data_IF_275000708962
#
_entry.id   IF_275000708962
#
_cell.length_a   1.000
_cell.length_b   1.000
_cell.length_c   1.000
_cell.angle_alpha   90.00
_cell.angle_beta   90.00
_cell.angle_gamma   90.00
#
_symmetry.space_group_name_H-M   'P 1'
#
loop_
_entity.id
_entity.type
_entity.pdbx_description
1 polymer ?
#
# COMPACT_ATOMS: atom_id res chain seq x y z
N UNK A 1 -30.74 -29.84 -14.34
CA UNK A 1 -29.40 -29.27 -14.63
C UNK A 1 -29.03 -28.91 -13.01
N UNK A 2 -27.81 -28.80 -12.36
CA UNK A 2 -27.25 -28.06 -10.81
C UNK A 2 -26.49 -26.98 -11.74
N UNK A 3 -27.02 -25.66 -11.56
CA UNK A 3 -26.33 -24.43 -11.47
C UNK A 3 -24.58 -24.74 -10.96
N UNK A 4 -23.99 -24.31 -11.65
CA UNK A 4 -22.68 -24.53 -11.37
C UNK A 4 -22.24 -22.36 -10.40
N UNK A 5 -22.45 -23.54 -8.95
CA UNK A 5 -22.21 -22.04 -8.14
C UNK A 5 -20.76 -21.44 -8.77
N UNK A 6 -20.72 -20.14 -9.38
CA UNK A 6 -18.78 -20.32 -9.18
C UNK A 6 -18.04 -19.79 -7.72
N UNK A 7 -17.34 -20.93 -7.37
CA UNK A 7 -16.79 -20.94 -6.26
C UNK A 7 -15.87 -19.47 -6.21
N UNK A 8 -16.50 -18.26 -5.83
CA UNK A 8 -15.46 -17.15 -5.67
C UNK A 8 -14.28 -17.51 -5.54
N UNK A 9 -13.08 -17.32 -6.33
CA UNK A 9 -11.37 -17.01 -5.41
C UNK A 9 -11.88 -15.95 -4.18
N UNK A 10 -11.04 -16.47 -2.96
CA UNK A 10 -10.66 -15.33 -2.12
C UNK A 10 -10.12 -13.87 -2.55
N UNK A 11 -10.23 -13.15 -1.62
CA UNK A 11 -10.08 -11.59 -2.29
C UNK A 11 -8.13 -11.96 -2.42
N UNK A 12 -7.76 -11.47 -3.72
CA UNK A 12 -6.24 -10.84 -3.87
C UNK A 12 -5.68 -9.71 -2.63
N UNK A 13 -4.66 -10.08 -1.76
CA UNK A 13 -3.87 -9.77 -0.99
C UNK A 13 -3.05 -9.11 -1.39
N UNK A 14 -2.63 -7.68 -0.85
CA UNK A 14 -1.77 -7.02 -1.66
C UNK A 14 -0.65 -6.26 -0.49
N UNK A 15 0.58 -6.21 -0.19
CA UNK A 15 0.68 -5.38 0.66
C UNK A 15 1.21 -4.06 0.17
N UNK A 16 0.92 -2.84 0.64
CA UNK A 16 1.22 -1.38 -0.33
C UNK A 16 2.25 -0.58 0.13
N UNK A 17 2.73 -0.26 -0.51
CA UNK A 17 4.19 0.82 0.15
C UNK A 17 3.77 2.28 0.33
N UNK A 18 4.41 2.94 1.25
CA UNK A 18 3.94 3.98 1.50
C UNK A 18 3.60 5.39 0.19
N UNK A 19 4.65 5.27 -0.60
CA UNK A 19 4.80 6.20 -2.07
C UNK A 19 2.86 5.73 -2.73
N UNK A 20 2.84 4.99 -2.42
CA UNK A 20 1.17 5.09 -3.12
C UNK A 20 0.08 5.58 -2.33
N UNK A 21 0.27 5.51 -0.95
CA UNK A 21 -0.75 6.61 -0.58
C UNK A 21 -0.78 8.01 -0.47
N UNK A 22 1.32 8.08 -0.99
CA UNK A 22 1.28 9.52 -1.46
C UNK A 22 0.70 10.10 -2.47
N UNK A 23 0.79 9.04 -3.65
CA UNK A 23 -0.06 9.15 -4.85
C UNK A 23 -1.31 9.76 -4.48
N UNK A 24 -1.88 8.45 -3.90
CA UNK A 24 -3.65 8.65 -3.44
C UNK A 24 -4.06 9.75 -2.85
N UNK A 25 -3.42 10.31 -1.92
CA UNK A 25 -3.53 11.18 -0.98
C UNK A 25 -3.20 12.76 -0.71
N UNK A 26 -2.04 12.77 -1.19
CA UNK A 26 -1.30 13.86 -1.18
C UNK A 26 -1.82 14.90 -2.98
N UNK A 27 -1.99 15.78 -2.39
CA UNK A 27 -2.44 16.76 -3.47
C UNK A 27 -0.92 17.70 -3.85
N UNK A 28 -0.70 17.64 -5.31
CA UNK A 28 0.50 18.26 -5.85
C UNK A 28 1.59 17.80 -5.70
N UNK A 29 1.71 16.22 -6.13
CA UNK A 29 3.17 15.74 -6.32
C UNK A 29 2.76 15.16 -7.99
N UNK A 30 4.10 15.43 -8.73
CA UNK A 30 4.62 15.39 -9.90
C UNK A 30 4.48 13.82 -10.09
N UNK A 31 4.24 13.14 -9.68
CA UNK A 31 3.00 11.57 -10.21
C UNK A 31 2.28 11.36 -11.25
N UNK A 32 2.98 10.75 -12.14
CA UNK A 32 2.79 10.03 -13.58
C UNK A 32 0.70 10.25 -13.16
N UNK A 33 0.11 10.49 -14.19
CA UNK A 33 -2.18 10.74 -13.88
C UNK A 33 -2.13 9.35 -13.96
N UNK A 34 -1.65 8.14 -14.56
CA UNK A 34 -1.81 6.73 -14.40
C UNK A 34 -1.97 6.28 -13.38
N UNK A 35 -0.73 6.42 -12.39
CA UNK A 35 -0.18 6.19 -11.47
C UNK A 35 -1.36 6.45 -10.48
N UNK A 36 -1.28 7.78 -10.49
CA UNK A 36 -2.82 8.68 -9.52
C UNK A 36 -4.02 7.78 -9.71
N UNK A 37 -4.21 7.53 -10.63
CA UNK A 37 -5.81 7.05 -10.97
C UNK A 37 -5.65 5.51 -10.43
N UNK A 38 -4.90 4.79 -10.97
CA UNK A 38 -4.30 3.15 -10.61
C UNK A 38 -4.42 2.95 -9.16
N UNK A 39 -3.89 3.98 -8.08
CA UNK A 39 -3.48 4.26 -6.43
C UNK A 39 -4.84 4.53 -6.22
N UNK A 40 -6.02 5.18 -6.31
CA UNK A 40 -6.89 5.45 -6.39
C UNK A 40 -8.18 4.29 -6.56
N UNK A 41 -7.71 3.63 -7.86
CA UNK A 41 -8.62 2.47 -8.25
C UNK A 41 -8.38 1.04 -6.92
N UNK A 42 -7.29 1.39 -7.04
CA UNK A 42 -6.41 0.06 -5.74
C UNK A 42 -7.29 0.08 -4.19
N UNK A 43 -7.16 1.25 -3.71
CA UNK A 43 -7.83 1.68 -2.15
C UNK A 43 -9.47 1.83 -2.71
N UNK A 44 -10.28 2.00 -3.63
CA UNK A 44 -11.68 1.88 -3.93
C UNK A 44 -12.58 0.57 -3.84
N UNK A 45 -11.31 -0.43 -4.70
CA UNK A 45 -11.44 -2.30 -4.33
C UNK A 45 -10.89 -2.41 -3.24
N UNK A 46 -10.40 -2.06 -2.20
CA UNK A 46 -10.20 -2.06 -1.16
C UNK A 46 -11.34 -2.17 -0.13
N UNK A 47 -12.21 -0.64 -0.12
CA UNK A 47 -13.41 -0.40 0.44
C UNK A 47 -14.27 -1.24 -0.08
N UNK A 48 -14.21 -1.97 -1.12
CA UNK A 48 -15.60 -2.44 -1.60
C UNK A 48 -15.47 -4.05 -1.49
N UNK A 49 -14.26 -4.53 -0.51
CA UNK A 49 -13.89 -5.99 0.11
C UNK A 49 -13.63 -7.08 -1.73
N UNK A 50 -13.10 -6.34 -2.77
CA UNK A 50 -13.11 -6.95 -3.95
C UNK A 50 -11.22 -7.56 -3.88
N UNK A 51 -10.31 -6.93 -2.95
CA UNK A 51 -8.84 -7.09 -2.32
C UNK A 51 -9.10 -6.79 -1.49
N UNK A 52 -7.45 -7.41 -0.52
CA UNK A 52 -6.93 -6.69 1.06
C UNK A 52 -5.95 -5.83 0.64
N UNK A 53 -5.67 -4.94 1.78
CA UNK A 53 -4.64 -4.67 1.49
C UNK A 53 -3.90 -4.44 3.06
N UNK A 54 -2.64 -5.19 2.94
CA UNK A 54 -1.85 -5.30 3.96
C UNK A 54 -0.74 -3.76 3.94
N UNK A 55 0.02 -3.56 5.10
CA UNK A 55 0.68 -2.66 5.35
C UNK A 55 1.68 -3.21 6.64
N UNK A 56 3.03 -2.61 6.18
CA UNK A 56 3.93 -2.60 6.88
C UNK A 56 3.63 -1.41 8.22
N UNK A 57 4.23 -1.86 9.57
CA UNK A 57 3.56 -1.31 10.63
C UNK A 57 4.54 0.21 10.22
N UNK A 58 5.98 0.23 10.14
CA UNK A 58 6.81 1.36 9.43
C UNK A 58 5.95 2.17 8.46
N UNK A 59 5.15 1.43 7.35
CA UNK A 59 4.03 2.52 6.31
C UNK A 59 3.15 2.78 7.01
N UNK A 60 2.55 2.60 8.27
CA UNK A 60 2.06 3.43 9.04
C UNK A 60 2.26 4.83 9.24
N UNK A 61 3.38 4.38 10.10
CA UNK A 61 4.65 5.67 10.82
C UNK A 61 4.20 6.73 9.51
N UNK A 62 5.13 6.31 8.52
CA UNK A 62 5.57 7.08 7.24
C UNK A 62 4.52 7.84 6.91
N UNK A 63 3.53 7.43 6.58
CA UNK A 63 2.15 7.91 5.46
C UNK A 63 1.53 8.84 6.87
N UNK A 64 1.37 8.35 8.16
CA UNK A 64 1.05 9.57 9.21
C UNK A 64 1.66 10.41 9.93
N UNK A 65 3.29 10.05 9.13
CA UNK A 65 4.15 11.25 9.48
C UNK A 65 4.79 12.23 7.61
N UNK A 66 3.91 12.06 6.71
CA UNK A 66 4.13 12.34 5.68
C UNK A 66 4.23 14.14 5.97
N UNK A 67 5.18 14.85 5.18
CA UNK A 67 5.22 16.32 4.99
C UNK A 67 3.50 17.25 4.86
N UNK A 68 3.04 16.50 3.96
CA UNK A 68 1.83 16.72 3.37
C UNK A 68 0.79 17.31 5.24
N UNK A 69 1.25 15.77 5.47
CA UNK A 69 -0.15 16.01 7.05
C UNK A 69 0.74 16.88 8.22
N UNK A 70 2.27 16.70 8.28
CA UNK A 70 2.65 18.06 9.26
C UNK A 70 1.89 19.33 9.81
N UNK A 71 1.72 19.06 10.86
CA UNK A 71 0.91 20.02 11.40
C UNK A 71 1.28 21.88 11.18
N UNK A 72 2.78 21.47 10.77
CA UNK A 72 3.84 22.77 10.88
C UNK A 72 4.76 23.46 9.54
N UNK A 73 4.05 22.45 8.11
CA UNK A 73 4.83 22.59 7.34
C UNK A 73 4.59 24.33 6.40
N UNK A 74 5.69 25.19 7.17
CA UNK A 74 5.09 27.02 6.57
C UNK A 74 5.01 26.50 4.89
N UNK A 75 5.54 26.15 4.28
CA UNK A 75 5.66 25.83 2.61
C UNK A 75 4.42 25.42 2.43
N UNK A 76 3.16 25.45 3.20
CA UNK A 76 1.94 24.73 2.79
C UNK A 76 0.90 25.75 2.62
N UNK A 77 -0.26 25.82 1.84
CA UNK A 77 -1.10 27.36 2.23
C UNK A 77 -2.41 26.59 2.96
N UNK A 78 -1.92 25.48 3.21
CA UNK A 78 -3.44 24.38 3.55
C UNK A 78 -3.60 24.79 5.83
N UNK A 79 -4.85 25.34 6.05
CA UNK A 79 -4.81 25.51 7.71
C UNK A 79 -4.16 24.24 8.46
N UNK A 80 -4.12 24.50 9.69
CA UNK A 80 -3.15 23.40 10.66
C UNK A 80 -4.54 22.72 10.55
N UNK A 81 -5.78 23.09 10.90
CA UNK A 81 -7.40 22.36 11.34
C UNK A 81 -7.06 21.58 9.90
N UNK A 82 -7.39 21.87 9.30
CA UNK A 82 -7.41 21.06 7.58
C UNK A 82 -6.58 19.87 7.51
N UNK A 83 -5.06 20.23 7.88
CA UNK A 83 -4.41 18.99 7.96
C UNK A 83 -4.59 18.00 8.88
N UNK A 84 -4.83 18.37 10.72
CA UNK A 84 -5.28 17.21 11.15
C UNK A 84 -7.02 16.77 10.82
N UNK A 85 -7.57 17.58 10.37
CA UNK A 85 -8.57 16.55 9.62
C UNK A 85 -8.75 15.46 8.73
N UNK A 86 -7.92 15.87 7.87
CA UNK A 86 -7.19 15.23 6.90
C UNK A 86 -6.53 13.88 7.17
N UNK A 87 -5.33 13.97 8.29
CA UNK A 87 -4.75 13.02 8.89
C UNK A 87 -5.71 12.21 9.98
N UNK A 88 -6.39 12.93 10.24
CA UNK A 88 -7.54 11.73 11.43
C UNK A 88 -8.51 10.93 9.93
N UNK A 89 -8.74 11.10 9.02
CA UNK A 89 -9.95 10.46 8.00
C UNK A 89 -8.77 9.82 7.64
N UNK A 90 -7.39 9.81 7.08
CA UNK A 90 -6.92 8.86 6.57
C UNK A 90 -6.31 8.00 7.85
N UNK A 91 -6.25 7.91 9.10
CA UNK A 91 -6.06 7.56 10.21
C UNK A 91 -7.51 5.97 10.47
N UNK A 92 -8.44 6.91 10.17
CA UNK A 92 -9.58 6.02 10.41
C UNK A 92 -9.86 5.23 9.03
N UNK A 93 -9.37 5.61 7.89
CA UNK A 93 -9.45 4.61 6.38
C UNK A 93 -8.24 3.92 6.67
N UNK A 94 -7.41 3.63 7.34
CA UNK A 94 -6.12 2.30 7.22
C UNK A 94 -6.69 1.88 8.67
N UNK A 95 -7.42 2.32 9.48
CA UNK A 95 -7.89 0.97 10.36
C UNK A 95 -9.10 0.36 10.06
N UNK A 96 -9.70 0.88 9.12
CA UNK A 96 -11.24 0.43 8.50
C UNK A 96 -10.82 -0.55 7.48
N UNK A 97 -9.79 -0.58 6.35
CA UNK A 97 -9.53 -1.18 5.18
C UNK A 97 -8.14 -1.73 4.97
N UNK A 98 -7.25 -1.60 5.93
CA UNK A 98 -5.98 -2.27 5.83
C UNK A 98 -5.59 -2.94 6.94
N UNK A 99 -4.70 -4.24 7.15
CA UNK A 99 -4.55 -5.26 8.11
C UNK A 99 -3.01 -4.51 8.31
N UNK A 100 -2.47 -4.63 9.01
CA UNK A 100 -0.93 -4.02 9.74
C UNK A 100 -0.15 -5.42 10.03
N UNK A 101 0.87 -5.32 8.97
CA UNK A 101 2.04 -6.39 9.21
C UNK A 101 2.73 -5.86 10.82
N UNK A 102 2.87 -6.20 11.92
CA UNK A 102 3.36 -5.84 13.23
C UNK A 102 5.00 -6.32 12.61
N UNK A 103 5.74 -5.38 13.22
CA UNK A 103 7.21 -5.60 13.20
C UNK A 103 7.61 -5.99 14.47
N UNK A 104 8.10 -7.49 14.65
CA UNK A 104 8.59 -8.16 15.53
C UNK A 104 10.56 -7.75 15.25
N UNK A 105 11.29 -8.86 16.49
CA UNK A 105 12.61 -8.99 16.58
C UNK A 105 12.82 -9.96 15.27
N UNK A 106 11.48 -10.94 15.07
CA UNK A 106 12.23 -11.86 14.30
C UNK A 106 12.09 -11.42 12.60
N UNK A 107 11.34 -10.22 12.66
CA UNK A 107 10.81 -9.84 11.24
C UNK A 107 11.73 -8.47 10.67
N UNK A 108 12.45 -8.08 12.16
CA UNK A 108 13.59 -7.35 11.65
C UNK A 108 14.64 -7.65 11.29
N UNK A 109 15.22 -9.14 12.14
CA UNK A 109 16.05 -10.04 11.44
C UNK A 109 16.37 -10.42 9.83
N UNK A 110 14.72 -10.74 9.14
CA UNK A 110 14.39 -11.32 8.01
C UNK A 110 15.02 -9.94 7.23
N UNK A 111 13.81 -8.80 7.44
CA UNK A 111 14.27 -7.54 6.69
C UNK A 111 15.43 -6.97 6.95
N UNK A 112 16.58 -7.68 7.75
CA UNK A 112 18.04 -6.82 7.23
C UNK A 112 18.92 -7.91 6.80
N UNK A 113 18.61 -9.17 6.64
CA UNK A 113 19.10 -10.07 5.57
C UNK A 113 18.86 -9.65 4.34
N UNK A 114 17.19 -9.46 4.11
CA UNK A 114 16.75 -8.84 2.76
C UNK A 114 17.55 -7.64 2.17
N UNK A 115 17.87 -6.53 3.38
CA UNK A 115 18.21 -5.43 2.75
C UNK A 115 19.98 -5.79 2.25
N UNK A 116 20.66 -6.94 2.83
CA UNK A 116 22.28 -7.43 2.15
C UNK A 116 21.66 -7.72 1.06
N UNK A 117 20.32 -8.85 1.05
CA UNK A 117 20.13 -9.42 -0.68
C UNK A 117 20.28 -8.10 -1.50
N UNK A 118 19.59 -7.56 -1.18
CA UNK A 118 18.75 -6.51 -2.48
C UNK A 118 19.21 -5.31 -2.57
N UNK A 119 20.19 -4.61 -1.71
CA UNK A 119 20.82 -3.77 -1.22
C UNK A 119 19.86 -2.29 -0.76
N UNK A 120 18.75 -2.75 0.19
CA UNK A 120 17.46 -2.05 0.46
C UNK A 120 17.87 -1.39 1.60
N UNK A 121 17.29 0.15 2.16
CA UNK A 121 17.29 0.72 3.08
C UNK A 121 16.36 -0.24 4.29
N UNK A 122 16.59 0.47 5.72
CA UNK A 122 15.80 -0.36 6.34
C UNK A 122 14.47 -0.07 6.35
N UNK A 123 13.78 1.04 5.85
CA UNK A 123 12.41 0.89 5.63
C UNK A 123 11.92 -0.18 4.90
N UNK A 124 12.73 -0.17 3.18
CA UNK A 124 12.26 -0.39 2.10
C UNK A 124 12.47 -2.27 2.37
N UNK A 125 13.34 -2.29 3.62
CA UNK A 125 14.07 -3.65 3.78
C UNK A 125 12.82 -4.42 4.96
N UNK A 126 12.28 -3.40 5.67
CA UNK A 126 10.50 -4.07 6.75
C UNK A 126 9.54 -4.36 5.86
N UNK A 127 9.43 -2.94 4.30
CA UNK A 127 8.22 -2.97 4.08
C UNK A 127 8.01 -4.72 3.23
N UNK A 128 9.35 -5.45 2.51
CA UNK A 128 9.46 -5.98 1.72
C UNK A 128 9.50 -7.51 2.60
N UNK A 129 10.19 -7.49 3.69
CA UNK A 129 10.28 -8.62 4.80
C UNK A 129 8.70 -8.92 5.64
N UNK A 130 7.91 -7.58 5.53
CA UNK A 130 6.26 -8.15 6.04
C UNK A 130 5.31 -7.98 4.56
N UNK A 131 5.86 -7.66 3.51
CA UNK A 131 5.22 -8.81 2.12
C UNK A 131 5.35 -10.18 2.16
N UNK A 132 6.65 -10.94 2.09
CA UNK A 132 6.86 -11.90 2.70
C UNK A 132 6.26 -12.93 3.92
N UNK A 133 6.10 -11.91 4.96
CA UNK A 133 5.54 -12.58 5.61
C UNK A 133 4.05 -12.46 5.85
N UNK A 134 3.79 -11.64 5.63
CA UNK A 134 1.95 -12.18 5.06
C UNK A 134 1.31 -12.35 4.21
N UNK A 135 2.49 -13.21 3.83
CA UNK A 135 2.22 -14.55 1.97
C UNK A 135 1.05 -13.72 1.27
N UNK A 136 1.80 -12.35 0.74
CA UNK A 136 0.69 -10.94 -0.15
C UNK A 136 0.84 -11.94 -1.90
N UNK A 137 -0.45 -11.53 -2.48
CA UNK A 137 -0.17 -11.81 -3.81
C UNK A 137 1.23 -11.21 -4.44
N UNK A 138 0.65 -9.47 -4.29
CA UNK A 138 1.90 -9.15 -5.04
C UNK A 138 2.42 -7.54 -3.78
N UNK A 139 3.33 -7.17 -3.81
CA UNK A 139 3.90 -6.10 -3.20
C UNK A 139 3.82 -4.58 -4.33
N UNK A 140 2.54 -3.59 -3.96
CA UNK A 140 2.76 -2.53 -4.82
C UNK A 140 3.91 -1.32 -4.36
N UNK A 141 4.27 -0.83 -5.26
CA UNK A 141 5.10 -0.01 -5.24
C UNK A 141 5.66 0.85 -6.17
N UNK A 142 5.87 2.33 -6.08
CA UNK A 142 6.64 2.99 -7.67
C UNK A 142 8.23 3.30 -7.44
N UNK A 143 8.46 2.69 -5.78
CA UNK A 143 9.85 2.90 -6.21
C UNK A 143 10.59 1.87 -6.18
N UNK A 144 11.95 2.46 -7.63
CA UNK A 144 12.30 1.45 -8.38
C UNK A 144 13.65 0.48 -7.29
N UNK A 145 14.37 0.79 -6.85
CA UNK A 145 14.80 -0.58 -5.62
C UNK A 145 14.52 -1.68 -5.28
N UNK A 146 12.81 -1.34 -4.55
CA UNK A 146 11.64 -2.42 -4.39
C UNK A 146 11.36 -3.39 -5.75
N UNK A 147 11.31 -2.31 -6.92
CA UNK A 147 10.43 -2.85 -8.31
C UNK A 147 11.81 -3.51 -8.70
N UNK A 148 13.68 -3.89 -8.26
CA UNK A 148 14.21 -5.05 -8.88
C UNK A 148 13.88 -6.09 -7.85
N UNK A 149 13.64 -6.50 -6.84
CA UNK A 149 13.52 -7.39 -6.00
C UNK A 149 12.74 -8.20 -6.33
N UNK A 150 11.58 -8.12 -7.40
CA UNK A 150 10.92 -8.85 -8.01
C UNK A 150 11.36 -10.91 -7.86
N UNK A 151 10.57 -11.36 -7.68
CA UNK A 151 11.30 -12.96 -7.31
C UNK A 151 9.98 -13.63 -6.97
N UNK A 152 10.43 -15.44 -7.24
CA UNK A 152 9.55 -16.09 -7.28
C UNK A 152 8.80 -16.35 -5.91
N UNK A 153 9.28 -15.87 -5.20
CA UNK A 153 8.37 -15.81 -3.75
C UNK A 153 7.61 -14.63 -3.80
N UNK A 154 7.73 -13.38 -4.03
CA UNK A 154 7.27 -12.27 -4.02
C UNK A 154 7.19 -11.26 -5.21
N UNK A 155 6.44 -11.26 -5.83
CA UNK A 155 5.90 -10.29 -6.99
C UNK A 155 6.15 -8.79 -6.73
N UNK A 156 6.45 -7.70 -7.25
CA UNK A 156 7.00 -6.21 -6.98
C UNK A 156 6.51 -5.77 -7.93
N UNK A 157 5.39 -5.22 -7.96
CA UNK A 157 4.46 -4.54 -9.19
C UNK A 157 3.88 -3.17 -8.98
N UNK A 158 4.25 -2.36 -10.05
CA UNK A 158 3.27 -0.97 -9.84
C UNK A 158 1.61 -0.98 -10.22
N UNK A 159 1.20 -0.35 -9.06
CA UNK A 159 -0.30 0.14 -9.54
C UNK A 159 -0.67 -0.31 -10.51
N UNK A 160 -0.37 0.55 -11.53
CA UNK A 160 -0.88 0.18 -12.63
C UNK A 160 -0.89 -1.05 -13.50
N UNK A 161 -0.16 -2.36 -12.93
CA UNK A 161 0.08 -3.69 -13.28
C UNK A 161 -1.24 -4.67 -12.87
N UNK A 162 -1.81 -4.27 -11.93
CA UNK A 162 -2.60 -4.54 -11.25
C UNK A 162 -3.98 -5.34 -12.16
N UNK A 163 -4.21 -6.43 -12.37
CA UNK A 163 -5.53 -7.06 -13.39
C UNK A 163 -6.83 -6.28 -12.37
N UNK A 164 -7.29 -5.34 -12.60
CA UNK A 164 -8.76 -5.04 -12.16
C UNK A 164 -9.61 -5.92 -12.85
N UNK A 165 -10.06 -6.95 -12.16
CA UNK A 165 -11.47 -7.11 -12.34
C UNK A 165 -12.29 -6.15 -13.29
N UNK A 166 -13.40 -6.36 -13.57
CA UNK A 166 -14.07 -5.38 -13.91
C UNK A 166 -15.46 -6.05 -13.36
N UNK A 167 -15.70 -5.20 -12.35
CA UNK A 167 -16.96 -5.71 -11.57
C UNK A 167 -18.30 -4.98 -12.96
N UNK A 168 -18.35 -5.88 -13.06
CA UNK A 168 -19.82 -5.36 -13.90
C UNK A 168 -20.88 -4.98 -12.98
N UNK A 169 -21.34 -4.09 -12.96
CA UNK A 169 -22.49 -3.55 -12.09
C UNK A 169 -23.55 -5.04 -11.82
N UNK A 170 -24.02 -5.23 -10.69
CA UNK A 170 -24.88 -5.95 -10.61
C UNK A 170 -26.38 -5.07 -11.42
N UNK A 171 -26.96 -5.30 -12.01
CA UNK A 171 -28.56 -4.87 -12.52
C UNK A 171 -29.65 -5.61 -11.76
#
# INVERSE_FOLDING_TARGET
MPSSKSIKSAPPKYLVDTCIFVHAFCKGTNSPSDIIHASHQLFKQAETGNLKIFVSAVTLAEVLAINYLRRDDPRKPTSARRRKDERTNLKKWLQAYTITVEIDQSLAFEAGDAGQEHLFKGADALIYASALDAEVDALITTDKGLLKANSPKLQVIKPTQIEMQTILPIN
#
